data_IF_622031475753
#
_entry.id   IF_622031475753
#
_cell.length_a   1.000
_cell.length_b   1.000
_cell.length_c   1.000
_cell.angle_alpha   90.00
_cell.angle_beta   90.00
_cell.angle_gamma   90.00
#
_symmetry.space_group_name_H-M   'P 1'
#
loop_
_entity.id
_entity.type
_entity.pdbx_description
1 polymer ?
#
# COMPACT_ATOMS: atom_id res chain seq x y z
N UNK A 1 35.45 4.68 40.81
CA UNK A 1 34.10 4.82 39.93
C UNK A 1 33.89 6.05 39.59
N UNK A 2 34.52 6.10 38.29
CA UNK A 2 33.88 7.52 37.49
C UNK A 2 33.02 7.07 36.06
N UNK A 3 31.86 7.31 36.22
CA UNK A 3 30.89 7.62 35.19
C UNK A 3 30.11 9.21 35.03
N UNK A 4 30.11 9.79 34.16
CA UNK A 4 29.59 10.26 33.34
C UNK A 4 28.16 11.67 33.93
N UNK A 5 28.03 12.74 33.53
CA UNK A 5 27.87 13.02 31.78
C UNK A 5 27.72 14.32 31.68
N UNK A 6 28.06 14.37 30.11
CA UNK A 6 28.66 15.29 29.22
C UNK A 6 27.34 16.71 28.93
N UNK A 7 28.09 17.59 29.38
CA UNK A 7 27.85 18.65 29.54
C UNK A 7 28.23 19.46 28.13
N UNK A 8 27.24 20.28 27.25
CA UNK A 8 27.88 21.34 26.58
C UNK A 8 28.73 21.25 25.28
N UNK A 9 27.54 21.88 24.16
CA UNK A 9 28.08 23.00 23.49
C UNK A 9 29.48 23.27 23.07
N UNK A 10 29.19 23.93 22.22
CA UNK A 10 29.87 25.01 21.61
C UNK A 10 30.97 24.85 20.74
N UNK A 11 30.69 24.67 19.33
CA UNK A 11 31.56 25.29 18.54
C UNK A 11 32.98 25.10 18.03
N UNK A 12 32.97 23.97 17.45
CA UNK A 12 34.40 23.96 16.81
C UNK A 12 34.34 22.06 16.05
N UNK A 13 34.09 22.29 14.80
CA UNK A 13 34.63 22.35 13.35
C UNK A 13 33.66 22.65 12.34
N UNK A 14 34.04 23.66 11.62
CA UNK A 14 33.45 23.58 9.93
C UNK A 14 34.37 22.67 9.07
N UNK A 15 34.34 21.09 9.44
CA UNK A 15 35.42 20.60 8.33
C UNK A 15 34.72 19.23 8.18
N UNK A 16 33.42 18.91 8.94
CA UNK A 16 32.84 17.64 8.53
C UNK A 16 31.47 17.20 7.87
N UNK A 17 32.02 18.42 6.91
CA UNK A 17 30.15 18.22 6.32
C UNK A 17 30.76 17.59 4.83
N UNK A 18 31.26 17.42 4.68
CA UNK A 18 31.38 16.78 3.27
C UNK A 18 31.48 15.19 3.24
N UNK A 19 31.68 14.73 4.60
CA UNK A 19 31.92 13.49 4.21
C UNK A 19 30.46 12.17 4.57
N UNK A 20 29.56 13.01 5.17
CA UNK A 20 28.37 12.68 4.76
C UNK A 20 27.57 13.01 3.59
N UNK A 21 27.92 13.70 3.01
CA UNK A 21 27.38 14.30 1.20
C UNK A 21 27.95 12.78 0.69
N UNK A 22 28.89 12.54 0.84
CA UNK A 22 29.67 11.16 -0.28
C UNK A 22 29.14 9.97 0.01
N UNK A 23 28.07 9.50 0.87
CA UNK A 23 27.45 8.43 1.87
C UNK A 23 26.30 8.28 0.87
N UNK A 24 25.57 9.38 0.50
CA UNK A 24 24.23 9.00 -0.37
C UNK A 24 24.65 9.36 -1.90
N UNK A 25 25.91 9.68 -2.23
CA UNK A 25 26.20 9.58 -3.43
C UNK A 25 26.55 8.09 -4.34
N UNK A 26 27.69 7.71 -3.21
CA UNK A 26 27.39 6.14 -3.70
C UNK A 26 26.56 5.50 -4.31
N UNK A 27 25.70 5.43 -3.76
CA UNK A 27 24.16 5.36 -4.07
C UNK A 27 23.99 5.52 -5.48
N UNK A 28 23.88 6.99 -6.33
CA UNK A 28 24.22 7.04 -7.65
C UNK A 28 25.09 7.23 -8.15
N UNK A 29 26.30 6.53 -7.90
CA UNK A 29 27.13 6.51 -8.76
C UNK A 29 27.91 4.95 -8.69
N UNK A 30 26.99 4.42 -9.37
CA UNK A 30 27.77 2.89 -10.27
C UNK A 30 28.67 2.45 -9.65
N UNK A 31 28.17 1.16 -8.97
CA UNK A 31 28.77 -0.08 -9.31
C UNK A 31 28.28 -0.71 -10.87
N UNK A 32 28.29 -1.72 -11.06
CA UNK A 32 27.88 -2.01 -12.22
C UNK A 32 26.55 -2.66 -12.17
N UNK A 33 25.48 -2.44 -13.09
CA UNK A 33 23.92 -2.54 -12.94
C UNK A 33 24.29 -4.09 -12.76
N UNK A 34 23.47 -4.09 -11.44
CA UNK A 34 22.91 -5.12 -11.15
C UNK A 34 21.46 -5.51 -11.18
N UNK A 35 20.99 -4.42 -12.29
CA UNK A 35 19.63 -4.61 -13.05
C UNK A 35 19.86 -4.02 -14.53
N UNK A 36 19.26 -4.93 -14.92
CA UNK A 36 18.59 -4.63 -16.68
C UNK A 36 17.76 -3.27 -16.48
N UNK A 37 18.30 -2.84 -18.16
CA UNK A 37 18.08 -1.58 -17.74
C UNK A 37 16.61 -1.39 -18.40
N UNK A 38 15.99 -1.93 -18.98
CA UNK A 38 14.64 -2.27 -19.25
C UNK A 38 13.49 -2.84 -17.78
N UNK A 39 14.53 -3.46 -17.30
CA UNK A 39 13.81 -3.98 -15.72
C UNK A 39 13.97 -2.87 -14.60
N UNK A 40 15.24 -2.00 -15.02
CA UNK A 40 14.72 -0.47 -14.16
C UNK A 40 13.94 0.23 -14.50
N UNK A 41 13.06 0.40 -16.09
CA UNK A 41 12.47 1.45 -16.21
C UNK A 41 11.19 0.52 -16.09
N UNK A 42 10.71 -0.92 -16.04
CA UNK A 42 9.33 -1.18 -15.43
C UNK A 42 9.74 -0.89 -13.83
N UNK A 43 10.22 -1.37 -12.90
CA UNK A 43 10.36 -0.57 -11.68
C UNK A 43 9.81 0.32 -11.43
N UNK A 44 10.77 1.49 -11.76
CA UNK A 44 10.03 2.86 -11.96
C UNK A 44 9.04 3.13 -12.26
N UNK A 45 8.56 2.57 -13.24
CA UNK A 45 7.00 2.52 -13.46
C UNK A 45 5.89 2.65 -12.49
N UNK A 46 6.47 0.91 -12.26
CA UNK A 46 5.17 0.37 -11.01
C UNK A 46 6.02 1.11 -9.87
N UNK A 47 6.71 1.91 -9.24
CA UNK A 47 7.21 2.92 -8.18
C UNK A 47 5.97 4.05 -8.24
N UNK A 48 6.62 4.33 -9.60
CA UNK A 48 5.29 5.64 -9.99
C UNK A 48 3.91 5.37 -9.78
N UNK A 49 3.31 4.80 -9.48
CA UNK A 49 2.03 3.63 -9.86
C UNK A 49 1.77 3.91 -8.43
N UNK A 50 2.74 3.54 -7.32
CA UNK A 50 1.72 3.27 -6.35
C UNK A 50 2.44 4.58 -5.39
N UNK A 51 3.27 5.54 -6.26
CA UNK A 51 3.26 7.00 -5.28
C UNK A 51 2.41 7.37 -6.07
N UNK A 52 1.75 7.69 -7.13
CA UNK A 52 0.18 8.20 -7.47
C UNK A 52 -1.14 7.84 -6.86
N UNK A 53 -1.01 6.58 -6.36
CA UNK A 53 -2.10 6.30 -5.32
C UNK A 53 -2.33 6.50 -4.19
N UNK A 54 -0.84 7.02 -3.38
CA UNK A 54 -0.85 7.05 -2.41
C UNK A 54 -0.71 8.44 -2.10
N UNK A 55 -0.47 9.62 -3.26
CA UNK A 55 -0.12 11.24 -3.26
C UNK A 55 -1.78 11.50 -3.93
N UNK A 56 -2.89 10.87 -4.25
CA UNK A 56 -4.27 10.73 -4.01
C UNK A 56 -5.07 10.27 -2.39
N UNK A 57 -4.35 9.74 -1.96
CA UNK A 57 -5.02 9.15 -0.14
C UNK A 57 -5.71 7.51 -0.63
N UNK A 58 -5.32 6.97 -1.91
CA UNK A 58 -5.70 5.90 -1.75
C UNK A 58 -4.98 4.70 -1.43
N UNK A 59 -4.74 4.29 -0.50
CA UNK A 59 -4.03 3.13 0.42
C UNK A 59 -4.26 1.62 -0.27
N UNK A 60 -5.97 1.03 -0.74
CA UNK A 60 -6.14 0.57 -1.30
C UNK A 60 -5.56 0.18 -3.16
N UNK A 61 -5.73 0.90 -3.20
CA UNK A 61 -5.38 1.56 -4.76
C UNK A 61 -3.33 1.35 -4.58
N UNK A 62 -2.72 2.01 -3.99
CA UNK A 62 -1.18 1.74 -3.21
C UNK A 62 -1.06 0.15 -2.62
N UNK A 63 -2.07 -0.53 -2.21
CA UNK A 63 -1.56 -1.82 -1.55
C UNK A 63 -1.57 -2.92 -3.08
N UNK A 64 -2.75 -2.12 -3.39
CA UNK A 64 -2.83 -3.49 -5.18
C UNK A 64 -1.56 -3.00 -6.29
N UNK A 65 -1.19 -1.69 -6.22
CA UNK A 65 0.09 -1.44 -7.17
C UNK A 65 1.27 -2.02 -6.80
N UNK A 66 1.47 -2.00 -5.42
CA UNK A 66 2.45 -2.45 -4.70
C UNK A 66 2.74 -4.12 -4.84
N UNK A 67 1.37 -4.93 -4.64
CA UNK A 67 1.53 -6.04 -5.29
C UNK A 67 2.16 -6.42 -6.52
N UNK A 68 1.48 -6.02 -7.58
CA UNK A 68 2.20 -5.67 -9.15
C UNK A 68 3.63 -5.08 -8.82
N UNK A 69 4.39 -4.65 -8.49
CA UNK A 69 5.59 -4.13 -8.01
C UNK A 69 6.63 -5.90 -7.58
N UNK A 70 5.65 -6.30 -6.50
CA UNK A 70 6.40 -7.85 -5.86
C UNK A 70 6.34 -8.82 -7.17
N UNK A 71 4.90 -8.87 -8.07
CA UNK A 71 4.89 -9.38 -8.90
C UNK A 71 6.27 -9.33 -10.00
N UNK A 72 6.29 -8.12 -10.22
CA UNK A 72 7.19 -7.86 -11.76
C UNK A 72 8.89 -8.28 -11.25
N UNK A 73 9.15 -7.83 -9.57
CA UNK A 73 10.45 -8.35 -9.19
C UNK A 73 10.46 -9.76 -9.40
N UNK A 74 9.51 -10.37 -8.64
CA UNK A 74 9.53 -11.78 -8.50
C UNK A 74 9.75 -12.66 -10.14
N UNK A 75 9.12 -11.80 -11.27
CA UNK A 75 10.04 -12.15 -13.11
C UNK A 75 10.70 -11.74 -13.02
N UNK A 76 11.02 -10.23 -12.56
CA UNK A 76 13.05 -10.03 -12.97
C UNK A 76 13.58 -10.95 -12.64
N UNK A 77 13.23 -11.34 -11.15
CA UNK A 77 14.56 -12.46 -10.61
C UNK A 77 14.75 -13.60 -11.27
N UNK A 78 13.69 -14.59 -11.59
CA UNK A 78 13.84 -15.49 -11.71
C UNK A 78 14.28 -15.37 -13.44
N UNK A 79 13.83 -14.14 -14.15
CA UNK A 79 14.93 -14.49 -15.43
C UNK A 79 16.40 -13.72 -15.32
N UNK A 80 16.85 -13.37 -13.86
CA UNK A 80 18.03 -13.15 -13.87
C UNK A 80 18.53 -11.62 -14.71
N UNK A 81 17.38 -10.58 -14.71
CA UNK A 81 17.68 -9.19 -15.05
C UNK A 81 18.06 -8.46 -13.76
N UNK A 82 17.19 -9.16 -12.63
CA UNK A 82 18.14 -8.80 -10.81
C UNK A 82 18.57 -9.52 -10.72
N UNK A 83 19.94 -9.55 -9.68
CA UNK A 83 20.36 -10.45 -9.32
C UNK A 83 19.55 -11.01 -7.99
N UNK A 84 19.61 -12.28 -7.28
CA UNK A 84 18.58 -12.70 -6.67
C UNK A 84 19.43 -11.72 -4.70
N UNK A 85 20.10 -11.33 -4.46
CA UNK A 85 20.57 -10.37 -3.57
C UNK A 85 19.95 -9.17 -3.22
N UNK A 86 19.77 -8.15 -4.95
CA UNK A 86 19.34 -7.15 -5.21
C UNK A 86 17.62 -7.26 -5.12
N UNK A 87 17.38 -8.22 -5.35
CA UNK A 87 15.86 -8.55 -5.40
C UNK A 87 15.28 -8.96 -3.50
N UNK A 88 16.14 -9.42 -2.88
CA UNK A 88 16.32 -9.45 -1.57
C UNK A 88 16.45 -8.03 -0.62
N UNK A 89 16.81 -7.37 -1.41
CA UNK A 89 17.14 -6.10 -0.55
C UNK A 89 15.79 -5.28 -0.81
N UNK A 90 15.31 -5.20 -2.22
CA UNK A 90 14.39 -4.58 -2.55
C UNK A 90 12.73 -5.25 -2.01
N UNK A 91 12.66 -6.36 -2.17
CA UNK A 91 11.48 -7.17 -1.28
C UNK A 91 11.60 -6.32 0.24
N UNK A 92 12.31 -6.12 1.20
CA UNK A 92 12.84 -5.86 2.50
C UNK A 92 12.39 -4.24 2.31
N UNK A 93 12.55 -3.66 1.45
CA UNK A 93 11.69 -2.10 1.45
C UNK A 93 10.49 -2.24 0.60
N UNK A 94 10.25 -3.32 0.11
CA UNK A 94 8.33 -3.29 -0.30
C UNK A 94 7.68 -3.83 0.75
N UNK A 95 9.03 -4.78 1.98
CA UNK A 95 7.92 -5.07 3.25
C UNK A 95 7.47 -3.92 4.04
N UNK A 96 8.28 -3.03 4.17
CA UNK A 96 8.24 -1.70 4.76
C UNK A 96 7.41 -0.91 4.29
N UNK A 97 6.97 -0.80 2.74
CA UNK A 97 5.96 0.01 2.56
C UNK A 97 4.41 -0.74 2.76
N UNK A 98 4.33 -1.75 2.38
CA UNK A 98 3.20 -2.78 2.75
C UNK A 98 2.85 -2.60 3.68
N UNK A 99 3.58 -2.26 5.34
CA UNK A 99 3.67 -2.20 6.76
C UNK A 99 2.75 -0.98 6.60
N UNK A 100 3.44 0.16 5.80
CA UNK A 100 3.06 1.56 6.32
C UNK A 100 1.86 2.07 5.55
N UNK A 101 1.45 1.31 4.27
CA UNK A 101 0.11 1.14 3.47
C UNK A 101 -1.24 0.85 4.23
N UNK A 102 -0.93 -0.52 5.03
CA UNK A 102 -1.49 -1.12 5.65
C UNK A 102 -2.00 -0.09 6.77
N UNK A 103 -1.18 0.48 7.67
CA UNK A 103 -1.35 0.76 8.50
C UNK A 103 -2.70 2.46 8.57
N UNK A 104 -2.21 2.85 6.90
CA UNK A 104 -2.75 3.89 6.62
C UNK A 104 -3.96 3.24 6.39
N UNK A 105 -4.56 1.95 6.25
CA UNK A 105 -5.98 1.97 5.99
C UNK A 105 -7.27 2.69 7.13
N UNK A 106 -8.14 2.76 6.32
CA UNK A 106 -9.29 3.09 7.12
C UNK A 106 -10.06 2.64 8.26
N UNK A 107 -9.67 2.89 9.81
CA UNK A 107 -10.07 2.17 10.78
C UNK A 107 -11.79 1.44 10.10
N UNK A 108 -12.33 0.22 10.34
CA UNK A 108 -13.86 -0.23 9.82
C UNK A 108 -14.82 0.95 10.89
N UNK A 109 -15.77 1.49 10.28
CA UNK A 109 -16.61 2.53 10.89
C UNK A 109 -17.74 1.61 11.71
N UNK A 110 -17.76 2.09 13.09
CA UNK A 110 -18.95 1.05 13.50
C UNK A 110 -20.33 1.29 12.99
N UNK A 111 -20.97 0.04 12.26
CA UNK A 111 -21.83 0.14 11.85
C UNK A 111 -23.15 0.52 12.99
N UNK A 112 -23.71 1.77 12.84
CA UNK A 112 -24.66 2.27 14.00
C UNK A 112 -25.32 0.86 14.24
N UNK A 113 -25.49 0.44 15.30
CA UNK A 113 -26.95 -0.62 15.74
C UNK A 113 -28.06 0.49 15.94
N UNK A 114 -29.37 0.51 14.96
CA UNK A 114 -30.47 0.77 14.78
C UNK A 114 -31.17 0.22 15.74
N UNK A 115 -31.62 1.05 16.76
CA UNK A 115 -32.12 0.56 17.84
C UNK A 115 -34.13 0.81 17.36
N UNK A 116 -34.21 -0.07 17.00
CA UNK A 116 -35.52 -0.35 16.16
C UNK A 116 -36.77 -0.54 17.30
N UNK A 117 -37.08 0.64 18.00
CA UNK A 117 -38.10 0.65 18.67
C UNK A 117 -39.37 0.14 17.97
N UNK A 118 -39.65 -1.15 18.53
CA UNK A 118 -40.59 -1.96 18.10
C UNK A 118 -41.87 -1.67 18.33
N UNK A 119 -42.77 -0.55 17.66
CA UNK A 119 -43.87 -0.19 17.81
C UNK A 119 -44.71 -1.09 16.66
N UNK A 120 -45.60 -2.07 16.93
CA UNK A 120 -46.54 -2.76 16.38
C UNK A 120 -47.64 -2.26 15.98
N UNK A 121 -47.84 -0.98 15.19
CA UNK A 121 -49.09 -1.03 14.53
C UNK A 121 -49.55 -2.11 13.28
N UNK A 122 -50.59 -2.48 13.58
CA UNK A 122 -51.34 -2.66 12.42
C UNK A 122 -51.56 -2.41 10.71
N UNK A 123 -52.01 -3.10 10.41
CA UNK A 123 -52.88 -3.45 9.41
C UNK A 123 -52.00 -3.70 7.84
N UNK A 124 -52.41 -4.78 7.24
CA UNK A 124 -52.21 -5.85 5.94
C UNK A 124 -53.63 -6.18 6.10
N UNK A 125 -54.86 -5.72 5.06
CA UNK A 125 -55.06 -5.87 3.33
C UNK A 125 -55.19 -7.06 3.21
N UNK A 126 -56.67 -7.57 2.37
CA UNK A 126 -56.60 -7.17 0.91
C UNK A 126 -58.09 -7.28 0.80
N UNK A 127 -57.90 -6.65 -0.51
CA UNK A 127 -59.57 -6.46 -1.53
C UNK A 127 -59.35 -6.79 -2.58
N UNK A 128 -60.14 -8.04 -2.39
CA UNK A 128 -60.95 -8.35 -3.82
C UNK A 128 -59.49 -8.15 -5.59
N UNK A 129 -59.40 -9.48 -5.89
CA UNK A 129 -59.01 -9.57 -7.52
C UNK A 129 -59.61 -10.38 -8.02
N UNK A 130 -60.80 -10.39 -9.12
CA UNK A 130 -61.35 -11.26 -9.87
C UNK A 130 -60.84 -12.61 -10.93
N UNK A 131 -61.16 -13.80 -11.04
CA UNK A 131 -61.02 -14.41 -12.35
C UNK A 131 -62.25 -15.15 -12.34
N UNK A 132 -63.19 -14.71 -13.42
CA UNK A 132 -63.22 -15.04 -14.63
C UNK A 132 -63.96 -16.53 -14.64
N UNK A 133 -65.14 -16.56 -15.06
CA UNK A 133 -65.86 -17.77 -15.55
C UNK A 133 -65.56 -17.99 -16.99
N UNK A 134 -65.99 -18.94 -17.65
CA UNK A 134 -66.56 -20.17 -17.90
C UNK A 134 -66.06 -21.13 -19.26
N UNK A 135 -66.19 -22.27 -19.33
CA UNK A 135 -67.78 -22.94 -20.35
C UNK A 135 -66.68 -24.28 -20.35
N UNK A 136 -67.48 -25.49 -20.76
CA UNK A 136 -69.07 -26.45 -20.68
C UNK A 136 -68.27 -27.64 -20.86
N UNK A 137 -69.20 -28.58 -20.21
CA UNK A 137 -69.65 -29.82 -20.68
C UNK A 137 -70.70 -30.18 -21.27
N UNK A 138 -71.07 -30.98 -21.74
CA UNK A 138 -72.35 -31.07 -22.84
C UNK A 138 -72.76 -30.02 -24.12
#
# INVERSE_FOLDING_TARGET
MSVWKFDVGRVIAAASAVALVTAALTGCSQAAPEIDSDAASRMQASVSAVTQAAAVGDPEGALTALDALEAQLKLDTESGAISAERSAQIQAAIDLVRADLTAALPAPSPTPTSEEKDEKGKGKDDEKGKKDKEDEDD
#
